data_IF_990155099721
#
_entry.id   IF_990155099721
#
_cell.length_a   1.000
_cell.length_b   1.000
_cell.length_c   1.000
_cell.angle_alpha   90.00
_cell.angle_beta   90.00
_cell.angle_gamma   90.00
#
_symmetry.space_group_name_H-M   'P 1'
#
loop_
_entity.id
_entity.type
_entity.pdbx_description
1 polymer ?
#
# COMPACT_ATOMS: atom_id res chain seq x y z
N UNK A 1 16.96 7.14 25.64
CA UNK A 1 16.07 6.24 26.52
C UNK A 1 14.89 6.44 26.01
N UNK A 2 14.25 5.40 25.04
CA UNK A 2 13.00 5.50 23.99
C UNK A 2 11.86 5.13 25.21
N UNK A 3 11.36 5.62 25.71
CA UNK A 3 10.23 6.21 26.43
C UNK A 3 8.92 6.05 25.49
N UNK A 4 7.82 4.98 25.75
CA UNK A 4 7.01 4.29 25.31
C UNK A 4 5.82 5.18 24.59
N UNK A 5 5.57 5.07 23.53
CA UNK A 5 4.70 6.08 23.06
C UNK A 5 2.84 5.82 23.77
N UNK A 6 3.08 4.67 24.50
CA UNK A 6 1.90 4.82 25.48
C UNK A 6 1.59 5.19 26.72
N UNK A 7 3.24 5.35 27.03
CA UNK A 7 3.90 6.33 28.42
C UNK A 7 3.23 7.21 28.44
N UNK A 8 4.07 7.92 27.32
CA UNK A 8 3.36 9.65 26.98
C UNK A 8 2.05 9.91 27.08
N UNK A 9 1.12 8.84 26.51
CA UNK A 9 -0.27 8.91 26.32
C UNK A 9 -1.02 9.44 28.02
N UNK A 10 -0.36 8.17 28.40
CA UNK A 10 -0.78 7.88 30.08
C UNK A 10 -0.16 8.68 30.93
N UNK A 11 0.49 9.70 30.71
CA UNK A 11 1.60 10.78 31.33
C UNK A 11 1.08 12.27 31.35
N UNK A 12 0.49 12.36 29.68
CA UNK A 12 -0.53 13.58 29.22
C UNK A 12 -1.93 13.25 29.95
N UNK A 13 -2.75 12.27 30.01
CA UNK A 13 -3.63 12.03 31.04
C UNK A 13 -3.62 12.60 32.16
N UNK A 14 -2.91 11.67 32.52
CA UNK A 14 -2.23 12.25 34.64
C UNK A 14 -1.88 13.80 34.66
N UNK A 15 -1.32 14.05 33.98
CA UNK A 15 -0.52 15.69 34.49
C UNK A 15 -1.41 16.69 34.26
N UNK A 16 -2.63 16.93 33.68
CA UNK A 16 -3.34 17.84 33.37
C UNK A 16 -2.84 18.92 32.92
N UNK A 17 -1.64 18.40 31.87
CA UNK A 17 -1.31 19.53 30.92
C UNK A 17 -2.21 20.16 29.87
N UNK A 18 -2.45 21.26 29.55
CA UNK A 18 -3.46 22.28 29.12
C UNK A 18 -2.83 22.06 27.36
N UNK A 19 -3.05 21.10 26.96
CA UNK A 19 -2.00 21.14 25.33
C UNK A 19 -3.13 22.04 24.29
N UNK A 20 -2.74 22.50 23.50
CA UNK A 20 -3.61 23.42 22.20
C UNK A 20 -4.42 22.22 21.59
N UNK A 21 -5.98 22.11 21.72
CA UNK A 21 -7.20 21.44 21.23
C UNK A 21 -6.65 20.95 19.88
N UNK A 22 -5.78 21.60 18.88
CA UNK A 22 -5.28 21.02 17.72
C UNK A 22 -4.38 20.10 17.26
N UNK A 23 -3.22 19.91 18.76
CA UNK A 23 -2.63 18.58 18.54
C UNK A 23 -3.36 17.30 18.99
N UNK A 24 -3.76 16.94 20.08
CA UNK A 24 -4.84 16.49 19.58
C UNK A 24 -6.10 15.41 18.71
N UNK A 25 -6.73 16.59 18.38
CA UNK A 25 -7.64 16.40 16.74
C UNK A 25 -6.83 16.26 15.66
N UNK A 26 -5.95 16.51 15.67
CA UNK A 26 -4.77 16.37 13.99
C UNK A 26 -4.53 14.91 14.40
N UNK A 27 -3.75 14.57 15.62
CA UNK A 27 -3.12 13.25 15.77
C UNK A 27 -4.68 12.08 16.32
N UNK A 28 -5.81 12.58 16.58
CA UNK A 28 -6.75 11.56 16.24
C UNK A 28 -7.42 11.73 15.20
N UNK A 29 -7.10 12.27 14.36
CA UNK A 29 -7.60 12.10 12.93
C UNK A 29 -6.77 11.77 12.05
N UNK A 30 -5.15 11.44 12.11
CA UNK A 30 -4.53 10.56 11.11
C UNK A 30 -4.66 9.10 11.46
N UNK A 31 -4.48 9.09 12.68
CA UNK A 31 -4.79 7.58 13.26
C UNK A 31 -5.25 6.38 13.16
N UNK A 32 -6.48 7.24 13.12
CA UNK A 32 -8.07 6.36 12.81
C UNK A 32 -8.09 5.88 11.14
N UNK A 33 -7.38 6.92 10.37
CA UNK A 33 -7.65 6.60 8.69
C UNK A 33 -7.81 5.22 8.42
N UNK A 34 -6.68 4.90 8.85
CA UNK A 34 -6.51 2.89 8.43
C UNK A 34 -7.38 2.29 8.77
N UNK A 35 -7.81 2.46 10.08
CA UNK A 35 -8.87 1.91 10.57
C UNK A 35 -10.22 1.93 10.51
N UNK A 36 -10.51 3.01 9.95
CA UNK A 36 -12.13 3.26 9.56
C UNK A 36 -11.62 2.86 8.59
N UNK A 37 -11.02 2.66 7.07
CA UNK A 37 -11.04 1.99 5.99
C UNK A 37 -11.36 0.50 6.36
N UNK A 38 -10.46 0.05 7.28
CA UNK A 38 -10.78 -1.75 7.69
C UNK A 38 -11.74 -1.95 7.75
N UNK A 39 -12.73 -1.05 8.95
CA UNK A 39 -14.23 -1.20 9.06
C UNK A 39 -14.76 -1.75 7.78
N UNK A 40 -14.70 -0.53 7.23
CA UNK A 40 -15.61 -0.39 5.95
C UNK A 40 -15.50 -1.43 5.29
N UNK A 41 -13.97 -1.64 4.85
CA UNK A 41 -13.59 -2.92 4.13
C UNK A 41 -14.16 -4.15 4.32
N UNK A 42 -14.24 -4.47 5.62
CA UNK A 42 -14.26 -5.73 6.09
C UNK A 42 -15.71 -6.06 6.30
N UNK A 43 -16.37 -4.77 5.95
CA UNK A 43 -18.25 -5.16 6.19
C UNK A 43 -18.66 -5.75 7.18
N UNK A 44 -18.13 -5.86 8.64
CA UNK A 44 -18.51 -6.51 9.88
C UNK A 44 -18.09 -7.91 10.14
N UNK A 45 -16.95 -8.55 8.95
CA UNK A 45 -16.23 -9.85 9.09
C UNK A 45 -15.53 -9.48 10.52
N UNK A 46 -15.27 -10.18 11.71
CA UNK A 46 -14.89 -10.59 12.71
C UNK A 46 -12.91 -10.75 12.42
N UNK A 47 -12.64 -10.18 13.07
CA UNK A 47 -10.90 -9.94 12.89
C UNK A 47 -10.39 -11.60 12.91
N UNK A 48 -10.87 -12.89 13.23
CA UNK A 48 -10.68 -13.85 12.65
C UNK A 48 -10.81 -14.47 11.33
N UNK A 49 -12.01 -13.96 10.98
CA UNK A 49 -13.00 -14.18 9.67
C UNK A 49 -12.00 -13.77 8.62
N UNK A 50 -11.37 -12.11 9.07
CA UNK A 50 -10.22 -11.56 7.75
C UNK A 50 -9.06 -12.08 8.07
N UNK A 51 -8.57 -13.04 9.35
CA UNK A 51 -7.09 -13.56 9.30
C UNK A 51 -7.14 -14.85 8.50
N UNK A 52 -8.07 -15.25 8.55
CA UNK A 52 -8.28 -16.95 8.10
C UNK A 52 -8.49 -16.15 6.30
N UNK A 53 -8.95 -15.36 5.70
CA UNK A 53 -9.49 -14.80 4.47
C UNK A 53 -8.34 -14.93 3.37
N UNK A 54 -7.60 -13.89 4.05
CA UNK A 54 -6.22 -13.14 4.11
C UNK A 54 -4.79 -13.70 4.33
N UNK A 55 -4.82 -14.88 5.21
CA UNK A 55 -3.73 -15.44 5.34
C UNK A 55 -2.80 -14.73 6.49
N UNK A 56 -3.49 -13.51 6.95
CA UNK A 56 -2.84 -12.67 8.28
C UNK A 56 -2.88 -13.33 9.30
N UNK A 57 -1.95 -13.67 10.33
CA UNK A 57 -1.66 -13.89 11.40
C UNK A 57 -2.68 -13.18 12.48
N UNK A 58 -3.88 -13.72 13.17
CA UNK A 58 -4.68 -13.27 13.78
C UNK A 58 -4.06 -12.47 14.52
N UNK A 59 -3.35 -12.64 16.07
CA UNK A 59 -2.81 -11.91 16.98
C UNK A 59 -2.11 -10.72 16.64
N UNK A 60 -1.61 -10.73 15.45
CA UNK A 60 -0.91 -9.47 14.60
C UNK A 60 -2.02 -8.42 14.30
N UNK A 61 -2.95 -9.12 13.40
CA UNK A 61 -3.53 -8.60 13.47
C UNK A 61 -4.84 -7.91 14.12
N UNK A 62 -4.96 -8.40 15.18
CA UNK A 62 -5.96 -7.90 16.21
C UNK A 62 -5.03 -6.71 16.92
N UNK A 63 -3.76 -6.92 16.94
CA UNK A 63 -2.86 -5.99 17.88
C UNK A 63 -2.73 -4.59 17.21
N UNK A 64 -2.49 -5.32 15.52
CA UNK A 64 -3.06 -3.44 14.93
C UNK A 64 -3.94 -2.82 14.97
N UNK A 65 -5.24 -3.54 14.99
CA UNK A 65 -6.41 -3.25 14.89
C UNK A 65 -6.71 -2.84 15.92
N UNK A 66 -6.52 -3.19 17.05
CA UNK A 66 -7.17 -2.96 18.34
C UNK A 66 -6.34 -2.47 20.02
N UNK A 67 -4.79 -2.21 19.65
CA UNK A 67 -4.11 -2.11 20.44
C UNK A 67 -3.55 -0.50 19.65
N UNK A 68 -3.06 -0.73 18.35
CA UNK A 68 -2.36 0.08 17.68
C UNK A 68 -3.04 1.07 16.68
N UNK A 69 -4.24 0.89 16.54
CA UNK A 69 -5.01 1.78 15.79
C UNK A 69 -4.64 2.30 14.14
N UNK A 70 -4.09 0.81 13.84
CA UNK A 70 -2.71 1.53 12.66
C UNK A 70 -2.74 -0.21 11.67
N UNK A 71 -2.68 0.12 10.72
CA UNK A 71 -2.52 -1.05 9.98
C UNK A 71 -1.18 -1.04 9.17
N UNK A 72 -0.52 -1.96 9.10
CA UNK A 72 1.22 -2.02 8.46
C UNK A 72 0.55 -2.25 7.19
N UNK A 73 1.38 -0.94 6.00
CA UNK A 73 1.07 -1.39 4.60
C UNK A 73 0.97 -2.70 4.09
N UNK A 74 1.49 -3.65 4.62
CA UNK A 74 1.43 -5.17 3.99
C UNK A 74 0.26 -6.00 4.36
N UNK A 75 -0.06 -5.67 5.51
CA UNK A 75 -1.51 -5.93 6.18
C UNK A 75 -2.92 -5.39 5.12
N UNK A 76 -2.25 -4.28 5.44
CA UNK A 76 -3.43 -3.13 4.36
C UNK A 76 -3.65 -3.66 2.81
N UNK A 77 -2.69 -3.70 1.85
CA UNK A 77 -2.71 -4.42 0.77
C UNK A 77 -2.60 -5.78 0.45
N UNK A 78 -2.67 -6.53 1.68
CA UNK A 78 -3.27 -8.10 1.62
C UNK A 78 -4.59 -8.47 2.14
N UNK A 79 -5.28 -7.73 3.06
CA UNK A 79 -6.76 -7.24 3.24
C UNK A 79 -7.19 -6.55 1.85
N UNK A 80 -7.00 -5.63 1.03
CA UNK A 80 -7.44 -5.27 -0.09
C UNK A 80 -7.65 -5.90 -1.19
N UNK A 81 -6.68 -6.79 -1.81
CA UNK A 81 -6.41 -8.14 -2.34
C UNK A 81 -7.83 -9.05 -2.06
N UNK A 82 -8.13 -9.55 -0.53
CA UNK A 82 -8.63 -10.49 -0.55
C UNK A 82 -9.94 -10.26 -0.46
N UNK A 83 -10.59 -8.85 0.09
CA UNK A 83 -11.74 -8.12 -0.14
C UNK A 83 -11.86 -7.51 -1.66
N UNK A 84 -10.86 -7.58 -2.84
CA UNK A 84 -11.11 -7.22 -4.07
C UNK A 84 -10.95 -5.63 -4.43
N UNK A 85 -10.84 -4.64 -3.45
CA UNK A 85 -10.83 -3.49 -3.14
C UNK A 85 -9.91 -2.64 -3.52
N UNK A 86 -9.00 -1.52 -4.03
CA UNK A 86 -8.42 -0.66 -4.39
C UNK A 86 -7.09 -0.87 -3.17
N UNK A 87 -5.69 -1.12 -3.81
CA UNK A 87 -4.39 -1.19 -3.29
C UNK A 87 -4.17 0.09 -3.40
N UNK A 88 -4.19 0.55 -3.95
CA UNK A 88 -3.28 2.16 -3.73
C UNK A 88 -4.22 2.77 -2.62
N UNK A 89 -5.70 2.99 -2.68
CA UNK A 89 -6.00 3.20 -1.41
C UNK A 89 -6.03 2.87 -0.26
N UNK A 90 -5.42 1.55 -0.34
CA UNK A 90 -4.98 0.68 0.94
C UNK A 90 -3.43 1.48 1.69
N UNK A 91 -2.84 1.54 0.20
CA UNK A 91 -1.78 2.36 0.54
C UNK A 91 -1.95 3.67 0.74
N UNK A 92 -2.66 4.64 0.36
CA UNK A 92 -3.05 6.06 1.16
C UNK A 92 -3.22 5.95 2.21
N UNK A 93 -4.31 5.52 3.09
CA UNK A 93 -4.67 5.02 4.60
C UNK A 93 -3.36 5.13 5.50
N UNK A 94 -2.80 4.04 4.67
CA UNK A 94 -1.33 3.87 5.62
C UNK A 94 -0.35 4.76 5.63
N UNK A 95 -0.77 5.77 4.57
CA UNK A 95 0.58 7.06 4.81
C UNK A 95 2.05 6.62 4.33
N UNK A 96 1.59 5.38 3.27
CA UNK A 96 3.02 4.83 2.77
C UNK A 96 3.45 5.54 1.27
N UNK A 97 2.13 5.88 0.65
CA UNK A 97 1.74 6.80 -0.40
C UNK A 97 1.30 8.44 -0.28
N UNK A 98 1.41 8.88 -1.35
CA UNK A 98 0.50 10.09 -1.09
C UNK A 98 -0.60 9.64 -1.91
N UNK A 99 -1.66 10.72 -2.13
CA UNK A 99 -2.51 11.11 -3.15
C UNK A 99 -2.28 10.81 -4.43
N UNK A 100 -1.51 12.11 -4.61
CA UNK A 100 -0.81 12.46 -5.62
C UNK A 100 0.28 11.67 -6.18
N UNK A 101 1.02 10.88 -5.36
CA UNK A 101 2.26 10.00 -6.31
C UNK A 101 0.90 8.69 -6.89
N UNK A 102 -0.09 8.12 -6.05
CA UNK A 102 -1.62 7.25 -6.44
C UNK A 102 -1.80 7.72 -7.69
N UNK A 103 -2.24 8.97 -7.35
CA UNK A 103 -2.65 9.77 -9.26
C UNK A 103 -1.68 9.59 -10.23
N UNK A 104 -0.23 9.50 -10.02
CA UNK A 104 0.87 9.39 -10.67
C UNK A 104 0.72 7.68 -11.26
N UNK A 105 0.56 6.69 -10.20
CA UNK A 105 0.80 5.33 -10.64
C UNK A 105 -0.87 4.99 -11.15
N UNK A 106 -1.22 5.74 -11.27
CA UNK A 106 -3.21 5.24 -11.52
C UNK A 106 -2.66 5.97 -13.45
N UNK A 107 -2.15 6.79 -13.65
CA UNK A 107 -1.83 7.32 -15.19
C UNK A 107 -0.84 6.47 -15.59
N UNK A 108 -0.03 5.36 -14.84
CA UNK A 108 1.32 5.09 -15.65
C UNK A 108 -0.03 3.99 -16.37
N UNK A 109 -0.24 4.03 -18.21
CA UNK A 109 -0.42 3.28 -18.67
C UNK A 109 0.49 1.80 -19.08
N UNK A 110 0.09 0.73 -19.06
CA UNK A 110 1.14 0.09 -19.18
C UNK A 110 2.03 0.29 -20.79
N UNK A 111 1.45 0.72 -21.69
CA UNK A 111 1.87 1.12 -22.84
C UNK A 111 2.35 2.49 -22.94
N UNK A 112 2.60 3.24 -21.83
CA UNK A 112 3.14 4.53 -21.79
C UNK A 112 4.20 4.25 -20.66
N UNK A 113 4.41 2.99 -20.37
CA UNK A 113 5.73 3.13 -19.80
C UNK A 113 7.13 2.45 -20.68
N UNK A 114 6.39 1.82 -22.14
CA UNK A 114 7.46 1.45 -23.39
C UNK A 114 7.57 2.57 -23.78
N UNK A 115 6.96 4.05 -24.39
CA UNK A 115 7.49 5.01 -24.44
C UNK A 115 8.52 5.47 -23.54
N UNK A 116 8.58 5.46 -22.53
CA UNK A 116 9.51 6.37 -21.61
C UNK A 116 10.83 5.17 -21.44
N UNK A 117 10.78 3.81 -21.71
CA UNK A 117 11.42 2.64 -21.81
C UNK A 117 12.34 2.89 -22.70
N UNK A 118 11.63 3.27 -24.01
CA UNK A 118 12.70 3.53 -25.31
C UNK A 118 13.18 4.14 -25.21
N UNK A 119 12.80 5.72 -24.93
CA UNK A 119 13.29 7.22 -24.74
C UNK A 119 14.63 6.65 -23.55
N UNK A 120 14.78 5.94 -23.17
CA UNK A 120 15.95 5.75 -22.13
C UNK A 120 16.62 4.98 -22.70
N UNK A 121 16.51 3.87 -23.81
CA UNK A 121 17.40 3.12 -24.37
C UNK A 121 18.56 3.66 -25.26
N UNK A 122 19.75 2.95 -25.10
CA UNK A 122 20.67 3.94 -25.96
C UNK A 122 20.61 2.67 -26.95
N UNK A 123 21.38 3.78 -28.23
CA UNK A 123 20.83 3.23 -29.56
C UNK A 123 21.49 1.52 -29.92
N UNK A 124 22.58 1.20 -28.78
CA UNK A 124 22.89 -0.33 -28.79
C UNK A 124 22.07 -1.16 -28.08
N UNK A 125 21.34 -0.59 -27.08
CA UNK A 125 19.91 -1.15 -26.42
C UNK A 125 18.96 -1.68 -27.51
N UNK A 126 18.55 -0.74 -28.44
CA UNK A 126 17.57 -0.61 -29.57
C UNK A 126 18.35 -1.82 -30.41
N UNK A 127 18.81 -1.15 -31.21
CA UNK A 127 19.57 -2.44 -32.47
C UNK A 127 19.44 -3.96 -31.89
N UNK A 128 19.96 -4.31 -30.55
CA UNK A 128 20.38 -5.68 -29.92
C UNK A 128 18.55 -6.14 -30.26
N UNK A 129 18.20 -5.64 -29.19
CA UNK A 129 16.68 -6.27 -29.30
C UNK A 129 15.95 -5.89 -30.49
N UNK A 130 16.05 -5.30 -31.62
CA UNK A 130 15.11 -5.08 -33.02
C UNK A 130 15.80 -6.63 -33.46
N UNK A 131 17.24 -6.55 -34.03
CA UNK A 131 17.73 -7.81 -34.25
C UNK A 131 17.25 -9.20 -33.54
N UNK A 132 17.48 -9.13 -32.18
CA UNK A 132 16.64 -10.27 -31.53
C UNK A 132 15.44 -10.75 -32.13
N UNK A 133 14.65 -9.19 -32.08
CA UNK A 133 12.92 -9.64 -32.56
C UNK A 133 12.87 -9.97 -33.88
N UNK A 134 13.81 -9.43 -35.01
CA UNK A 134 13.81 -10.03 -36.32
C UNK A 134 14.05 -11.64 -36.38
N UNK A 135 15.37 -11.89 -35.77
CA UNK A 135 15.91 -13.52 -35.91
C UNK A 135 14.74 -14.10 -35.49
N UNK A 136 13.94 -14.02 -34.11
CA UNK A 136 12.93 -15.36 -34.00
C UNK A 136 11.57 -14.72 -35.01
N UNK A 137 11.25 -14.00 -35.77
CA UNK A 137 10.39 -13.86 -36.36
C UNK A 137 10.64 -14.79 -37.83
N UNK A 138 11.94 -14.67 -38.24
CA UNK A 138 12.39 -15.44 -39.05
C UNK A 138 12.65 -16.86 -39.19
N UNK A 139 12.80 -17.51 -37.39
CA UNK A 139 13.04 -18.72 -37.31
C UNK A 139 11.40 -19.33 -37.00
N UNK A 140 10.44 -18.69 -36.72
CA UNK A 140 8.81 -18.89 -36.57
C UNK A 140 8.47 -18.99 -38.21
N UNK A 141 8.72 -18.16 -39.23
CA UNK A 141 8.48 -18.58 -40.39
C UNK A 141 9.35 -19.60 -40.78
N UNK A 142 10.32 -20.40 -40.95
CA UNK A 142 10.85 -21.26 -41.65
C UNK A 142 10.21 -22.57 -40.80
N UNK A 143 9.89 -22.61 -39.15
CA UNK A 143 9.26 -23.69 -39.01
C UNK A 143 8.07 -24.01 -39.41
N UNK A 144 7.00 -22.95 -40.24
CA UNK A 144 5.89 -23.27 -40.70
C UNK A 144 5.78 -23.75 -42.31
N UNK A 145 6.86 -23.44 -42.81
CA UNK A 145 7.27 -24.16 -44.26
C UNK A 145 7.32 -25.34 -43.94
#
# INVERSE_FOLDING_TARGET
MLTNLATLAYLVKSLRINYPHCLIVWYYSNVTKSITWYEETVAGDSVNQVARKTGLSQSTLNRQVTQYYQLSPEAAVTIARAYKVDTLEALIVTELITPEEAASYRNVDLDSLVPSALERATDTQLTRELTRRLNLLAEMQASKN
#
